data_IF_798973304451
#
_entry.id   IF_798973304451
#
_cell.length_a   1.000
_cell.length_b   1.000
_cell.length_c   1.000
_cell.angle_alpha   90.00
_cell.angle_beta   90.00
_cell.angle_gamma   90.00
#
_symmetry.space_group_name_H-M   'P 1'
#
loop_
_entity.id
_entity.type
_entity.pdbx_description
1 polymer ?
#
# COMPACT_ATOMS: atom_id res chain seq x y z
N UNK A 1 -19.30 -13.74 3.46
CA UNK A 1 -17.53 -13.99 3.91
C UNK A 1 -16.80 -12.26 4.27
N UNK A 2 -17.77 -11.62 5.02
CA UNK A 2 -16.74 -10.61 5.43
C UNK A 2 -16.10 -10.60 6.60
N UNK A 3 -16.68 -11.43 7.85
CA UNK A 3 -16.73 -11.49 9.24
C UNK A 3 -15.01 -11.93 9.82
N UNK A 4 -14.38 -12.65 8.91
CA UNK A 4 -13.30 -12.99 9.39
C UNK A 4 -12.07 -11.31 8.94
N UNK A 5 -12.49 -11.13 8.14
CA UNK A 5 -11.47 -9.63 7.31
C UNK A 5 -11.88 -8.27 8.80
N UNK A 6 -12.90 -8.32 8.57
CA UNK A 6 -12.98 -7.27 10.25
C UNK A 6 -12.57 -7.90 11.69
N UNK A 7 -12.46 -9.30 11.82
CA UNK A 7 -12.43 -9.46 13.06
C UNK A 7 -11.28 -10.39 13.89
N UNK A 8 -11.04 -11.57 12.66
CA UNK A 8 -10.06 -12.02 12.87
C UNK A 8 -8.56 -11.09 12.97
N UNK A 9 -7.45 -11.68 13.71
CA UNK A 9 -6.44 -10.83 13.24
C UNK A 9 -5.58 -11.38 12.03
N UNK A 10 -4.77 -10.50 11.71
CA UNK A 10 -4.41 -10.92 10.51
C UNK A 10 -2.91 -11.99 10.40
N UNK A 11 -3.25 -12.63 9.41
CA UNK A 11 -2.36 -14.34 9.54
C UNK A 11 -0.70 -13.38 8.62
N UNK A 12 0.65 -12.90 9.24
CA UNK A 12 1.39 -12.45 9.15
C UNK A 12 2.53 -12.99 9.38
N UNK A 13 2.57 -14.64 9.60
CA UNK A 13 3.42 -15.22 9.73
C UNK A 13 4.86 -15.62 8.84
N UNK A 14 4.54 -15.10 7.77
CA UNK A 14 5.41 -15.01 6.32
C UNK A 14 5.88 -13.72 5.87
N UNK A 15 5.77 -12.66 6.76
CA UNK A 15 6.09 -11.52 6.92
C UNK A 15 7.25 -11.35 7.61
N UNK A 16 8.50 -10.68 6.93
CA UNK A 16 9.44 -10.06 7.59
C UNK A 16 9.16 -9.64 8.59
N UNK A 17 9.74 -9.66 9.72
CA UNK A 17 9.86 -8.88 11.11
C UNK A 17 9.80 -7.61 10.90
N UNK A 18 10.47 -6.88 10.68
CA UNK A 18 11.38 -5.35 9.74
C UNK A 18 9.66 -4.37 9.34
N UNK A 19 9.62 -5.49 8.48
CA UNK A 19 7.54 -5.19 7.58
C UNK A 19 6.76 -5.75 8.46
N UNK A 20 6.82 -6.71 9.38
CA UNK A 20 5.70 -7.31 10.52
C UNK A 20 5.02 -5.85 11.14
N UNK A 21 6.14 -5.15 11.75
CA UNK A 21 5.43 -4.55 12.93
C UNK A 21 4.87 -3.56 12.10
N UNK A 22 5.24 -2.81 10.48
CA UNK A 22 4.58 -1.60 9.88
C UNK A 22 3.11 -2.16 9.69
N UNK A 23 2.94 -3.85 9.22
CA UNK A 23 1.85 -4.22 8.61
C UNK A 23 0.94 -4.03 9.96
N UNK A 24 1.10 -4.80 11.09
CA UNK A 24 0.53 -4.75 12.27
C UNK A 24 -0.46 -3.87 12.60
N UNK A 25 0.30 -2.68 12.48
CA UNK A 25 -0.08 -1.14 13.29
C UNK A 25 -1.42 -0.92 11.65
N UNK A 26 -0.86 -1.00 10.57
CA UNK A 26 -1.45 -0.63 9.44
C UNK A 26 -3.11 -1.42 9.44
N UNK A 27 -2.85 -2.50 9.57
CA UNK A 27 -4.28 -3.54 9.30
C UNK A 27 -4.80 -4.02 11.12
N UNK A 28 -4.40 -2.47 11.57
CA UNK A 28 -5.68 -2.14 13.38
C UNK A 28 -7.07 -2.29 12.94
N UNK A 29 -7.88 -2.64 13.40
CA UNK A 29 -9.24 -3.28 13.60
C UNK A 29 -9.82 -1.86 13.89
N UNK A 30 -9.34 -1.07 14.79
CA UNK A 30 -9.86 0.56 15.48
C UNK A 30 -8.98 1.43 13.92
N UNK A 31 -10.04 2.42 13.53
CA UNK A 31 -9.38 2.99 12.32
C UNK A 31 -8.53 4.06 12.77
N UNK A 32 -8.75 4.54 14.11
CA UNK A 32 -8.04 5.65 14.54
C UNK A 32 -6.60 4.70 15.48
N UNK A 33 -6.56 3.92 15.45
CA UNK A 33 -5.36 2.89 15.95
C UNK A 33 -4.08 3.02 14.60
N UNK A 34 -4.73 3.17 13.20
CA UNK A 34 -4.00 3.30 11.87
C UNK A 34 -2.83 4.25 11.87
N UNK A 35 -1.86 4.28 11.83
CA UNK A 35 -0.49 5.22 11.27
C UNK A 35 -1.26 6.26 10.18
N UNK A 36 -0.77 7.52 10.43
CA UNK A 36 -0.69 8.82 9.54
C UNK A 36 0.26 8.40 8.16
N UNK A 37 0.24 9.01 7.12
CA UNK A 37 0.89 8.85 6.01
C UNK A 37 2.48 9.11 6.26
N UNK A 38 2.61 10.29 6.90
CA UNK A 38 3.98 10.76 7.36
C UNK A 38 4.48 9.60 8.42
N UNK A 39 3.87 9.12 9.50
CA UNK A 39 4.63 7.72 9.96
C UNK A 39 4.36 6.63 9.58
N UNK A 40 3.61 6.16 8.37
CA UNK A 40 4.08 5.37 7.29
C UNK A 40 5.49 5.26 6.82
N UNK A 41 5.63 6.86 6.40
CA UNK A 41 6.59 6.64 5.48
C UNK A 41 8.32 6.99 6.77
N UNK A 42 7.61 7.48 7.69
CA UNK A 42 9.46 7.87 8.72
C UNK A 42 9.53 6.64 9.26
N UNK A 43 8.52 5.28 9.63
CA UNK A 43 9.00 3.95 9.71
C UNK A 43 9.51 2.74 8.43
N UNK A 44 9.09 3.33 7.35
CA UNK A 44 9.58 2.86 5.93
C UNK A 44 11.23 2.78 6.01
N UNK A 45 11.50 4.64 6.24
CA UNK A 45 12.56 4.57 6.39
C UNK A 45 13.46 4.12 7.01
N UNK A 46 12.76 3.64 8.11
CA UNK A 46 13.81 3.26 9.73
C UNK A 46 14.02 2.14 9.33
N UNK A 47 13.33 1.29 8.68
CA UNK A 47 13.46 0.02 8.96
C UNK A 47 14.26 -0.74 7.22
N UNK A 48 14.69 0.85 6.70
CA UNK A 48 15.40 0.08 5.08
C UNK A 48 16.99 0.51 5.88
N UNK A 49 17.67 1.08 6.39
CA UNK A 49 18.56 1.53 6.66
C UNK A 49 19.12 2.55 5.66
N UNK A 50 20.41 3.06 5.46
CA UNK A 50 20.83 4.00 4.06
C UNK A 50 20.62 3.28 2.60
N UNK A 51 20.01 2.26 2.60
CA UNK A 51 19.54 1.76 1.53
C UNK A 51 18.17 2.46 0.44
N UNK A 52 18.32 2.66 -0.47
CA UNK A 52 17.21 3.59 -0.74
C UNK A 52 15.75 2.37 -1.06
N UNK A 53 14.67 3.07 -1.00
CA UNK A 53 13.49 2.28 -0.52
C UNK A 53 12.81 2.13 -2.14
N UNK A 54 13.37 2.79 -2.85
CA UNK A 54 12.80 2.19 -4.41
C UNK A 54 14.14 1.74 -5.18
N UNK A 55 13.62 0.80 -5.52
CA UNK A 55 14.27 -0.16 -6.36
C UNK A 55 13.78 -0.35 -8.03
N UNK A 56 14.19 0.59 -9.00
CA UNK A 56 13.41 0.66 -10.36
C UNK A 56 13.58 -0.95 -10.83
N UNK A 57 12.93 -1.55 -11.10
CA UNK A 57 12.97 -2.80 -11.98
C UNK A 57 13.09 -4.35 -11.00
N UNK A 58 13.25 -4.65 -9.96
CA UNK A 58 13.97 -5.68 -8.62
C UNK A 58 12.74 -6.55 -7.86
N UNK A 59 10.95 -5.52 -8.20
CA UNK A 59 9.95 -5.95 -7.24
C UNK A 59 8.94 -6.24 -8.08
N UNK A 60 9.05 -5.62 -9.18
CA UNK A 60 7.92 -6.19 -9.95
C UNK A 60 8.32 -6.42 -11.23
N UNK A 61 7.65 -7.97 -11.90
CA UNK A 61 8.13 -8.44 -12.80
C UNK A 61 7.63 -7.28 -14.68
N UNK A 62 8.61 -7.93 -15.24
CA UNK A 62 8.65 -6.95 -16.14
C UNK A 62 7.13 -6.55 -17.22
N UNK A 63 6.63 -8.03 -17.44
CA UNK A 63 5.60 -8.30 -17.79
C UNK A 63 4.43 -7.06 -17.46
N UNK A 64 4.15 -6.99 -15.99
CA UNK A 64 3.74 -6.23 -15.05
C UNK A 64 3.97 -4.77 -15.14
N UNK A 65 5.79 -4.56 -15.25
CA UNK A 65 5.79 -3.09 -15.24
C UNK A 65 5.70 -2.52 -16.83
N UNK A 66 5.23 -3.14 -17.75
CA UNK A 66 5.09 -3.22 -18.97
C UNK A 66 3.82 -2.55 -19.00
N UNK A 67 3.00 -3.64 -18.76
CA UNK A 67 1.13 -3.55 -18.91
C UNK A 67 1.21 -2.03 -17.71
N UNK A 68 1.48 -1.46 -16.97
CA UNK A 68 1.26 -0.06 -15.96
C UNK A 68 1.82 0.43 -16.75
N UNK A 69 2.76 0.73 -17.49
CA UNK A 69 3.27 2.17 -18.38
C UNK A 69 2.64 1.97 -20.16
N UNK A 70 2.02 0.84 -19.88
CA UNK A 70 1.40 0.79 -22.09
C UNK A 70 -0.36 1.24 -20.88
N UNK A 71 -1.10 1.25 -19.66
CA UNK A 71 -2.20 1.69 -19.89
C UNK A 71 -2.07 3.30 -19.07
N UNK A 72 -0.87 4.15 -18.43
CA UNK A 72 -0.54 5.49 -18.16
C UNK A 72 -0.48 6.18 -19.25
N UNK A 73 -0.01 5.34 -20.55
CA UNK A 73 0.19 5.76 -21.84
C UNK A 73 -1.30 6.16 -22.54
N UNK A 74 -2.39 5.64 -21.51
CA UNK A 74 -3.77 5.97 -22.66
C UNK A 74 -4.29 7.07 -22.18
N UNK A 75 -4.59 7.96 -23.15
CA UNK A 75 -5.66 9.25 -22.36
C UNK A 75 -6.51 8.68 -21.44
N UNK A 76 -6.73 9.73 -20.32
CA UNK A 76 -7.85 9.65 -19.75
C UNK A 76 -9.32 9.83 -20.36
N UNK A 77 -10.16 8.92 -20.43
CA UNK A 77 -11.26 9.13 -20.96
C UNK A 77 -12.09 10.82 -20.04
N UNK A 78 -12.47 11.43 -21.15
CA UNK A 78 -12.64 12.64 -20.03
C UNK A 78 -14.04 12.70 -18.89
N UNK A 79 -13.75 13.07 -17.66
CA UNK A 79 -14.19 12.86 -16.66
C UNK A 79 -15.26 13.99 -16.96
N UNK A 80 -16.87 13.13 -16.77
CA UNK A 80 -17.71 14.23 -16.63
C UNK A 80 -17.81 14.52 -15.10
N UNK A 81 -18.24 15.96 -14.74
CA UNK A 81 -18.24 16.52 -14.05
C UNK A 81 -19.26 16.32 -12.72
N UNK A 82 -18.59 15.79 -11.84
CA UNK A 82 -19.46 15.29 -11.05
C UNK A 82 -20.59 16.03 -10.44
N UNK A 83 -22.02 16.52 -11.01
CA UNK A 83 -22.53 16.53 -9.97
C UNK A 83 -22.52 17.20 -8.28
N UNK A 84 -22.78 17.59 -7.65
CA UNK A 84 -22.62 17.73 -6.43
C UNK A 84 -24.09 18.21 -6.31
N UNK A 85 -24.97 17.49 -5.73
CA UNK A 85 -26.44 17.62 -5.30
C UNK A 85 -26.10 18.33 -4.29
N UNK A 86 -27.09 19.94 -4.10
CA UNK A 86 -26.82 20.50 -3.09
C UNK A 86 -28.23 20.21 -2.28
#
# INVERSE_FOLDING_TARGET
MLYRIVHAEPALETVPDELGKLATRCLAKEPTDRPGLDEILRMCQTASGDTQLWRPGDWLSPAVAADITHRAAVPAPPHAPTAHIC
#
